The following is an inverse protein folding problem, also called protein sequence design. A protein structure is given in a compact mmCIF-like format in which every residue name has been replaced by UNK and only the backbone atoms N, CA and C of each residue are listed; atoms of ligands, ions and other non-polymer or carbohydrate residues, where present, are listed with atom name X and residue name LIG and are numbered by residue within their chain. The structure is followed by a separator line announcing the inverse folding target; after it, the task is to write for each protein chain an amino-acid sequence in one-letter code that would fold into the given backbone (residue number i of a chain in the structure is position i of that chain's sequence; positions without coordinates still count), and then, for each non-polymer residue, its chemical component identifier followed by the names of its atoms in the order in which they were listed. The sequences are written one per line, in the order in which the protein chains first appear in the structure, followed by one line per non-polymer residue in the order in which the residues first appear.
data_IF_268164075892
#
_entry.id   IF_268164075892
#
_cell.length_a   1.000
_cell.length_b   1.000
_cell.length_c   1.000
_cell.angle_alpha   90.00
_cell.angle_beta   90.00
_cell.angle_gamma   90.00
#
_symmetry.space_group_name_H-M   'P 1'
#
loop_
_entity.id
_entity.type
_entity.pdbx_description
1 polymer ?
#
# COMPACT_ATOMS: atom_id res chain seq x y z
N UNK A 1 -14.73 -16.09 17.98
CA UNK A 1 -13.51 -15.35 17.18
C UNK A 1 -14.14 -13.50 16.78
N UNK A 2 -15.22 -13.33 17.79
CA UNK A 2 -15.59 -11.41 17.74
C UNK A 2 -14.68 -10.96 18.79
N UNK A 3 -13.71 -11.28 19.54
CA UNK A 3 -12.98 -10.76 20.32
C UNK A 3 -11.46 -10.45 20.06
N UNK A 4 -11.02 -9.43 19.59
CA UNK A 4 -9.58 -9.49 19.47
C UNK A 4 -8.69 -9.19 20.70
N UNK A 5 -7.42 -9.59 20.71
CA UNK A 5 -6.56 -8.82 21.87
C UNK A 5 -5.22 -8.08 20.08
N UNK A 6 -5.44 -6.46 21.22
CA UNK A 6 -4.31 -5.99 20.13
C UNK A 6 -2.83 -5.49 20.95
N UNK A 7 -2.08 -5.74 20.28
CA UNK A 7 -0.82 -5.16 20.80
C UNK A 7 -0.11 -4.61 20.04
N UNK A 8 0.33 -3.34 20.70
CA UNK A 8 0.74 -2.13 20.13
C UNK A 8 2.42 -2.99 19.47
N UNK A 9 3.22 -2.48 17.97
CA UNK A 9 3.91 -2.75 18.08
C UNK A 9 4.96 -1.36 17.92
N UNK A 10 6.07 -0.87 18.35
CA UNK A 10 6.83 -0.04 18.28
C UNK A 10 7.50 -0.03 16.59
N UNK A 11 6.86 1.12 15.96
CA UNK A 11 7.31 1.00 14.55
C UNK A 11 8.82 2.22 14.53
N UNK A 12 8.67 3.49 14.87
CA UNK A 12 9.95 4.25 14.72
C UNK A 12 9.17 5.93 15.32
N UNK A 13 10.47 6.29 15.64
CA UNK A 13 10.38 7.91 16.47
C UNK A 13 10.16 8.05 17.70
N UNK A 14 8.91 8.74 17.97
CA UNK A 14 9.22 8.76 19.74
C UNK A 14 8.21 7.33 20.27
N UNK A 15 8.80 7.29 21.30
CA UNK A 15 7.64 6.41 21.64
C UNK A 15 6.61 6.42 22.72
N UNK A 16 6.59 7.89 22.55
CA UNK A 16 5.53 8.80 23.45
C UNK A 16 4.03 8.94 22.67
N UNK A 17 4.83 9.06 21.44
CA UNK A 17 3.49 9.50 20.73
C UNK A 17 2.45 7.80 19.87
N UNK A 18 1.44 7.58 20.29
CA UNK A 18 0.53 6.52 19.74
C UNK A 18 0.34 6.65 18.43
N UNK A 19 1.14 7.15 17.63
CA UNK A 19 1.21 7.28 15.98
C UNK A 19 1.79 6.32 15.73
N UNK A 20 3.12 6.06 16.53
CA UNK A 20 4.86 5.58 16.08
C UNK A 20 4.80 3.85 16.13
N UNK A 21 3.07 3.38 17.24
CA UNK A 21 2.49 2.02 17.28
C UNK A 21 1.72 1.51 16.03
N UNK A 22 1.87 0.19 16.08
CA UNK A 22 1.49 -0.87 14.46
C UNK A 22 0.34 -1.56 15.88
N UNK A 23 -1.01 -1.55 15.31
CA UNK A 23 -1.38 -2.25 16.45
C UNK A 23 -1.60 -3.74 15.19
N UNK A 24 -1.27 -5.00 16.56
CA UNK A 24 -1.77 -6.08 15.93
C UNK A 24 -2.63 -6.56 16.35
N UNK A 25 -4.05 -7.22 16.05
CA UNK A 25 -4.98 -8.10 16.61
C UNK A 25 -4.04 -9.64 16.44
N UNK A 26 -4.26 -10.24 17.29
CA UNK A 26 -4.13 -11.72 17.62
C UNK A 26 -5.64 -12.12 18.06
N UNK A 27 -6.06 -13.18 17.05
CA UNK A 27 -7.19 -14.15 17.13
C UNK A 27 -6.60 -15.20 17.95
N UNK A 28 -7.58 -16.14 18.24
CA UNK A 28 -7.64 -17.50 19.18
C UNK A 28 -7.27 -18.07 17.80
N UNK A 29 -6.52 -19.16 17.91
CA UNK A 29 -6.32 -20.00 16.88
C UNK A 29 -7.08 -20.77 16.12
N UNK A 30 -8.54 -21.70 16.73
CA UNK A 30 -9.43 -22.06 16.03
C UNK A 30 -9.93 -20.84 14.53
N UNK A 31 -10.14 -19.71 15.45
CA UNK A 31 -10.26 -18.90 14.29
C UNK A 31 -9.69 -18.16 13.52
N UNK A 32 -8.30 -18.93 13.34
CA UNK A 32 -7.05 -18.72 12.18
C UNK A 32 -7.49 -20.01 11.22
N UNK A 33 -7.79 -20.88 11.83
CA UNK A 33 -8.22 -21.94 10.93
C UNK A 33 -9.36 -21.84 10.12
N UNK A 34 -10.55 -21.35 10.93
CA UNK A 34 -11.65 -20.57 9.80
C UNK A 34 -11.49 -19.87 9.02
N UNK A 35 -10.56 -18.69 9.20
CA UNK A 35 -10.43 -17.54 8.39
C UNK A 35 -9.20 -18.07 7.06
N UNK A 36 -8.74 -19.10 7.33
CA UNK A 36 -7.75 -19.92 6.59
C UNK A 36 -8.92 -20.50 5.26
N UNK A 37 -9.70 -21.49 6.04
CA UNK A 37 -10.55 -21.74 5.34
C UNK A 37 -11.55 -20.66 4.28
N UNK A 38 -11.98 -20.17 4.71
CA UNK A 38 -12.18 -19.11 4.08
C UNK A 38 -11.58 -17.80 3.03
N UNK A 39 -10.47 -17.59 3.36
CA UNK A 39 -9.37 -17.26 2.44
C UNK A 39 -9.21 -18.13 1.20
N UNK A 40 -8.75 -19.16 1.62
CA UNK A 40 -8.72 -19.97 0.72
C UNK A 40 -9.55 -20.34 -0.48
N UNK A 41 -10.98 -20.84 -0.08
CA UNK A 41 -12.32 -20.41 -1.22
C UNK A 41 -11.94 -19.02 -1.75
N UNK A 42 -12.40 -17.84 -1.13
CA UNK A 42 -12.23 -16.58 -2.15
C UNK A 42 -11.11 -16.11 -3.33
N UNK A 43 -10.01 -16.93 -2.52
CA UNK A 43 -9.06 -16.64 -3.37
C UNK A 43 -9.16 -17.45 -4.47
N UNK A 44 -9.51 -18.50 -4.37
CA UNK A 44 -9.75 -19.60 -5.36
C UNK A 44 -10.99 -19.06 -6.25
N UNK A 45 -12.40 -18.38 -5.61
CA UNK A 45 -13.07 -18.13 -6.77
C UNK A 45 -12.57 -16.56 -7.09
N UNK A 46 -11.65 -16.05 -6.68
CA UNK A 46 -11.13 -14.29 -7.24
C UNK A 46 -10.46 -14.92 -8.60
N UNK A 47 -9.23 -15.71 -8.04
CA UNK A 47 -8.11 -16.26 -9.18
C UNK A 47 -8.62 -16.60 -10.36
N UNK A 48 -10.16 -17.83 -10.30
CA UNK A 48 -10.27 -18.40 -11.46
C UNK A 48 -11.36 -17.65 -12.42
N UNK A 49 -12.09 -16.56 -11.52
CA UNK A 49 -12.68 -15.45 -12.34
C UNK A 49 -11.93 -14.22 -12.92
N UNK A 50 -10.42 -14.23 -12.84
CA UNK A 50 -9.72 -12.88 -12.70
C UNK A 50 -9.86 -11.46 -12.54
N UNK A 51 -10.79 -11.91 -11.02
CA UNK A 51 -11.68 -10.44 -10.45
C UNK A 51 -10.16 -9.40 -10.21
N UNK A 52 -9.24 -10.21 -9.31
CA UNK A 52 -7.78 -9.11 -8.92
C UNK A 52 -7.14 -8.70 -10.37
N UNK A 53 -7.12 -7.49 -9.80
CA UNK A 53 -6.19 -6.37 -11.55
C UNK A 53 -4.84 -6.50 -11.49
N UNK A 54 -4.67 -6.90 -12.51
CA UNK A 54 -2.94 -7.18 -12.95
C UNK A 54 -2.11 -6.21 -12.71
N UNK A 55 -2.14 -5.27 -11.90
CA UNK A 55 -1.48 -4.23 -11.36
C UNK A 55 -1.05 -4.60 -9.92
N UNK A 56 -2.09 -5.34 -9.08
CA UNK A 56 -2.01 -5.68 -7.66
C UNK A 56 -0.81 -6.60 -7.49
N UNK A 57 0.36 -6.38 -6.97
CA UNK A 57 1.67 -7.67 -6.84
C UNK A 57 1.80 -7.96 -4.71
N UNK A 58 0.72 -6.83 -4.52
CA UNK A 58 0.30 -7.12 -2.96
C UNK A 58 -0.35 -8.57 -2.78
N UNK A 59 0.07 -9.47 -2.25
CA UNK A 59 -0.71 -10.61 -1.21
C UNK A 59 -1.28 -11.23 -2.05
N UNK A 60 -0.83 -11.30 -3.42
CA UNK A 60 -1.36 -12.26 -4.71
C UNK A 60 -0.48 -13.44 -4.64
N UNK A 61 -1.03 -14.62 -5.20
CA UNK A 61 -0.05 -15.85 -5.21
C UNK A 61 1.08 -16.14 -6.48
N UNK A 62 1.85 -15.87 -6.73
CA UNK A 62 3.37 -16.14 -7.70
C UNK A 62 3.93 -14.53 -8.02
N UNK A 63 3.13 -13.63 -7.13
CA UNK A 63 3.59 -11.81 -7.29
C UNK A 63 4.54 -11.57 -5.89
N UNK A 64 5.64 -10.84 -6.26
CA UNK A 64 6.51 -10.54 -5.65
C UNK A 64 6.97 -8.56 -5.30
N UNK A 65 7.69 -8.92 -4.24
CA UNK A 65 7.64 -7.49 -4.60
C UNK A 65 9.02 -6.82 -5.59
N UNK A 66 9.79 -7.80 -5.78
CA UNK A 66 10.36 -7.52 -6.94
C UNK A 66 9.49 -7.65 -8.31
N UNK A 67 8.63 -8.18 -8.81
CA UNK A 67 7.63 -8.34 -9.73
C UNK A 67 7.30 -6.89 -9.55
N UNK A 68 7.09 -6.35 -8.59
CA UNK A 68 6.18 -4.82 -8.63
C UNK A 68 7.28 -4.05 -9.08
N UNK A 69 8.45 -4.09 -8.54
CA UNK A 69 9.39 -3.58 -8.66
C UNK A 69 10.45 -2.93 -9.75
N UNK A 70 10.12 -4.47 -10.58
CA UNK A 70 10.96 -4.59 -12.26
C UNK A 70 9.40 -3.81 -13.23
N UNK A 71 8.07 -3.90 -12.59
CA UNK A 71 6.91 -3.42 -13.95
C UNK A 71 6.92 -1.57 -13.70
N UNK A 72 7.41 -0.97 -11.95
CA UNK A 72 7.64 0.22 -12.25
C UNK A 72 8.54 1.09 -13.10
N UNK A 73 10.01 0.13 -12.78
CA UNK A 73 11.43 0.56 -13.70
C UNK A 73 10.85 0.52 -15.02
N UNK A 74 10.62 -0.77 -15.31
CA UNK A 74 9.73 -1.00 -16.93
C UNK A 74 9.04 0.60 -17.81
N UNK A 75 7.77 0.68 -16.37
CA UNK A 75 6.73 1.96 -17.10
C UNK A 75 8.09 3.19 -17.11
N UNK A 76 8.75 3.43 -16.10
CA UNK A 76 10.17 4.52 -16.28
C UNK A 76 10.75 4.15 -17.61
N UNK A 77 11.59 3.52 -18.25
CA UNK A 77 12.29 2.69 -19.03
C UNK A 77 11.15 3.11 -20.51
N UNK A 78 10.15 2.93 -20.26
CA UNK A 78 9.52 2.82 -21.89
C UNK A 78 8.99 4.52 -21.37
N UNK A 79 8.90 5.26 -20.88
CA UNK A 79 9.17 6.56 -20.91
C UNK A 79 10.06 7.39 -21.38
N UNK A 80 11.33 6.77 -21.17
CA UNK A 80 12.90 7.32 -21.44
C UNK A 80 13.21 6.96 -23.00
N UNK A 81 12.63 5.67 -23.20
CA UNK A 81 12.90 4.66 -24.99
C UNK A 81 12.07 6.03 -25.45
N UNK A 82 10.57 6.55 -25.15
CA UNK A 82 10.00 7.48 -26.19
C UNK A 82 10.48 9.03 -26.43
N UNK A 83 11.50 8.64 -25.43
CA UNK A 83 12.19 10.24 -24.85
C UNK A 83 11.50 11.49 -24.32
N UNK A 84 10.88 10.73 -23.35
CA UNK A 84 9.78 11.71 -22.52
C UNK A 84 10.77 11.11 -21.01
N UNK A 85 10.18 12.17 -20.04
CA UNK A 85 10.16 12.06 -18.50
C UNK A 85 9.15 11.19 -17.82
N UNK A 86 9.51 10.54 -17.18
CA UNK A 86 8.63 10.06 -16.32
C UNK A 86 8.74 10.85 -14.90
N UNK A 87 7.02 10.61 -14.28
CA UNK A 87 6.86 11.45 -13.04
C UNK A 87 6.28 10.77 -12.19
N UNK A 88 6.71 9.92 -11.20
CA UNK A 88 6.53 9.33 -10.14
C UNK A 88 5.97 9.83 -8.62
N UNK A 89 4.74 9.59 -8.82
CA UNK A 89 3.91 9.64 -7.11
C UNK A 89 3.77 8.36 -6.89
N UNK A 90 4.65 8.52 -5.46
CA UNK A 90 4.40 7.34 -4.49
C UNK A 90 3.32 7.22 -3.24
N UNK A 91 2.53 6.98 -3.34
CA UNK A 91 1.14 7.23 -1.95
C UNK A 91 1.31 6.92 -0.80
N UNK A 92 1.75 7.30 0.30
CA UNK A 92 1.77 6.58 1.72
C UNK A 92 0.45 6.59 2.12
N UNK A 93 -0.65 5.83 2.47
CA UNK A 93 -1.83 6.20 3.08
C UNK A 93 -1.74 5.65 4.47
N UNK A 94 -2.02 6.72 5.46
CA UNK A 94 -2.53 6.59 6.99
C UNK A 94 -3.22 5.40 7.62
N UNK A 95 -2.90 4.73 8.03
CA UNK A 95 -3.25 3.16 8.60
C UNK A 95 -4.28 2.50 7.46
N UNK A 96 -3.84 2.59 6.62
CA UNK A 96 -5.19 2.13 5.60
C UNK A 96 -6.30 0.82 5.79
N UNK A 97 -5.71 0.02 6.39
CA UNK A 97 -6.34 -0.93 6.62
C UNK A 97 -7.06 -0.91 7.97
N UNK A 98 -7.29 -0.20 8.68
CA UNK A 98 -8.03 0.41 10.25
C UNK A 98 -9.06 1.81 9.07
N UNK A 99 -8.79 2.01 8.28
CA UNK A 99 -9.57 2.97 7.57
C UNK A 99 -10.64 2.02 6.87
N UNK A 100 -10.94 0.66 6.57
CA UNK A 100 -11.68 0.11 5.52
C UNK A 100 -13.26 0.22 6.30
N UNK A 101 -14.32 1.25 5.63
CA UNK A 101 -15.32 0.92 5.89
C UNK A 101 -16.04 -0.41 5.57
N UNK A 102 -16.59 -0.84 6.16
CA UNK A 102 -17.14 -2.42 6.33
C UNK A 102 -18.54 -2.53 5.62
N UNK A 103 -18.90 -1.40 5.54
CA UNK A 103 -20.77 -1.36 3.88
C UNK A 103 -19.86 -1.09 2.70
N UNK A 104 -19.25 -0.28 2.75
CA UNK A 104 -18.06 -0.15 1.55
C UNK A 104 -17.68 -1.33 0.75
N UNK A 105 -16.98 -1.99 1.81
CA UNK A 105 -16.48 -3.51 1.03
C UNK A 105 -17.24 -4.35 0.88
N UNK A 106 -18.38 -4.35 1.65
CA UNK A 106 -19.43 -5.49 1.53
C UNK A 106 -20.16 -5.00 0.30
N UNK A 107 -20.51 -3.98 -0.40
CA UNK A 107 -20.94 -3.48 -1.37
C UNK A 107 -19.86 -3.75 -2.72
N UNK A 108 -18.60 -3.96 -2.39
CA UNK A 108 -17.68 -4.11 -3.62
C UNK A 108 -17.58 -5.69 -3.53
N UNK A 109 -17.65 -6.40 -2.61
CA UNK A 109 -17.85 -8.06 -2.37
C UNK A 109 -19.01 -8.45 -3.22
N UNK A 110 -19.97 -7.63 -3.23
CA UNK A 110 -20.88 -7.98 -3.81
C UNK A 110 -21.22 -7.71 -5.36
N UNK A 111 -20.46 -6.42 -5.72
CA UNK A 111 -19.89 -5.89 -7.17
C UNK A 111 -19.13 -7.16 -7.64
N UNK A 112 -18.32 -8.02 -7.05
CA UNK A 112 -17.03 -9.08 -7.56
C UNK A 112 -17.70 -10.57 -7.56
N UNK A 113 -19.14 -10.25 -7.06
CA UNK A 113 -20.09 -11.51 -7.43
C UNK A 113 -20.10 -12.24 -6.08
N UNK A 114 -19.62 -12.08 -4.73
CA UNK A 114 -19.46 -12.75 -3.46
C UNK A 114 -21.12 -12.32 -3.20
N UNK A 115 -21.98 -13.63 -3.24
CA UNK A 115 -23.40 -13.88 -2.80
C UNK A 115 -23.91 -14.88 -1.91
N UNK A 116 -24.98 -14.47 -1.45
CA UNK A 116 -25.35 -15.48 -0.46
C UNK A 116 -24.94 -15.69 0.84
N UNK A 117 -24.79 -17.14 1.15
CA UNK A 117 -24.28 -17.35 2.26
C UNK A 117 -22.80 -17.03 2.24
N UNK A 118 -21.95 -17.18 1.60
CA UNK A 118 -20.87 -16.63 1.77
C UNK A 118 -20.65 -15.12 1.99
N UNK A 119 -21.34 -14.27 1.33
CA UNK A 119 -21.75 -12.64 2.13
C UNK A 119 -22.07 -12.58 3.32
N UNK A 120 -23.14 -13.38 3.50
CA UNK A 120 -23.51 -13.10 5.18
C UNK A 120 -22.81 -13.82 5.70
N UNK A 121 -21.08 -14.81 5.42
CA UNK A 121 -20.31 -15.12 6.37
C UNK A 121 -19.62 -13.91 6.53
N UNK A 122 -19.31 -13.34 5.43
CA UNK A 122 -18.43 -12.51 5.56
C UNK A 122 -18.75 -11.04 6.23
N UNK A 123 -20.12 -10.62 6.65
CA UNK A 123 -21.12 -9.41 6.81
C UNK A 123 -20.89 -9.87 8.17
N UNK A 124 -21.62 -11.60 8.70
CA UNK A 124 -21.34 -11.77 10.31
C UNK A 124 -20.04 -11.45 10.63
N UNK A 125 -18.54 -12.05 9.85
CA UNK A 125 -17.44 -12.14 10.08
C UNK A 125 -17.06 -10.47 10.83
N UNK A 126 -17.21 -9.61 10.16
CA UNK A 126 -16.86 -8.09 10.38
C UNK A 126 -17.68 -7.49 11.14
N UNK A 127 -19.08 -7.81 11.54
CA UNK A 127 -20.17 -7.10 12.20
C UNK A 127 -19.76 -7.82 13.77
N UNK A 128 -20.21 -6.76 14.85
CA UNK A 128 -20.35 -7.12 16.17
C UNK A 128 -19.02 -7.35 16.57
N UNK A 129 -18.28 -7.04 16.42
CA UNK A 129 -16.41 -7.47 16.87
C UNK A 129 -16.20 -6.33 17.72
N UNK A 130 -15.58 -7.39 19.04
CA UNK A 130 -14.65 -5.74 19.63
C UNK A 130 -13.25 -6.41 20.03
N UNK A 131 -12.43 -5.36 20.49
CA UNK A 131 -11.01 -5.39 20.80
C UNK A 131 -10.36 -4.61 22.00
N UNK A 132 -9.81 -5.06 22.73
CA UNK A 132 -8.90 -4.63 23.61
C UNK A 132 -7.71 -4.82 23.85
N UNK A 133 -7.00 -3.69 24.25
CA UNK A 133 -5.23 -3.53 24.00
C UNK A 133 -4.74 -4.04 24.84
N UNK A 134 -3.78 -4.60 25.05
CA UNK A 134 -3.24 -5.13 26.10
C UNK A 134 -1.45 -4.63 26.27
N UNK A 135 -1.12 -3.65 27.38
CA UNK A 135 -0.28 -3.62 27.03
C UNK A 135 1.02 -3.72 28.30
N UNK A 136 2.27 -5.04 28.49
CA UNK A 136 2.44 -5.07 29.83
C UNK A 136 1.53 -6.01 30.47
N UNK A 137 0.92 -6.93 30.52
CA UNK A 137 -0.13 -7.64 30.81
C UNK A 137 -1.01 -6.81 31.30
N UNK A 138 -1.51 -5.96 31.65
CA UNK A 138 -2.68 -4.53 31.43
C UNK A 138 -3.59 -5.02 30.52
N UNK A 139 -4.83 -4.67 30.51
CA UNK A 139 -5.90 -4.25 29.19
C UNK A 139 -6.65 -3.85 29.84
N UNK A 140 -7.18 -3.03 28.28
CA UNK A 140 -8.07 -1.95 28.40
C UNK A 140 -9.70 -2.74 28.70
N UNK A 141 -10.47 -1.95 28.48
CA UNK A 141 -12.01 -1.95 28.49
C UNK A 141 -12.31 -2.45 27.07
N UNK A 142 -12.79 -3.17 26.53
CA UNK A 142 -13.71 -3.85 24.72
C UNK A 142 -14.09 -2.36 24.24
N UNK A 143 -13.62 -2.25 23.29
CA UNK A 143 -14.33 -1.30 22.32
C UNK A 143 -14.80 -1.83 20.87
N UNK A 144 -15.74 -1.66 20.25
CA UNK A 144 -16.32 -2.07 19.23
C UNK A 144 -15.08 -1.87 18.16
N UNK A 145 -15.49 -2.54 17.10
CA UNK A 145 -14.79 -2.11 15.74
C UNK A 145 -15.41 -2.15 14.70
N UNK A 146 -15.62 -0.44 14.24
CA UNK A 146 -16.57 0.03 13.54
C UNK A 146 -16.34 0.22 12.05
N UNK A 147 -14.76 -0.03 12.12
CA UNK A 147 -13.97 0.40 10.77
C UNK A 147 -12.63 -0.68 10.56
N UNK A 148 -12.66 -1.12 9.86
CA UNK A 148 -11.27 -1.52 9.25
C UNK A 148 -11.22 -3.13 9.21
N UNK A 149 -10.06 -3.53 8.88
CA UNK A 149 -9.84 -5.22 9.19
C UNK A 149 -8.74 -5.26 9.60
N UNK A 150 -8.32 -5.32 10.88
CA UNK A 150 -7.54 -5.26 11.59
C UNK A 150 -6.07 -6.20 11.28
N UNK A 151 -5.08 -5.41 11.29
CA UNK A 151 -3.48 -5.93 11.41
C UNK A 151 -3.25 -7.11 12.13
N UNK A 152 -3.17 -8.42 11.29
CA UNK A 152 -2.77 -9.67 12.13
C UNK A 152 -4.20 -10.61 11.83
N UNK A 153 -5.13 -10.35 11.51
CA UNK A 153 -6.20 -10.91 10.36
C UNK A 153 -5.76 -11.86 9.11
N UNK A 154 -5.73 -13.27 9.34
CA UNK A 154 -5.49 -13.81 8.14
C UNK A 154 -6.60 -13.18 6.75
N UNK A 155 -7.47 -12.91 7.19
CA UNK A 155 -8.58 -12.85 6.09
C UNK A 155 -8.38 -11.40 5.40
N UNK A 156 -7.68 -10.48 6.62
CA UNK A 156 -7.76 -9.11 6.68
C UNK A 156 -6.85 -8.34 5.26
N UNK A 157 -5.27 -8.86 4.83
CA UNK A 157 -5.07 -8.62 3.71
C UNK A 157 -5.76 -9.15 1.93
N UNK A 158 -6.40 -10.06 2.07
CA UNK A 158 -7.27 -10.29 1.03
C UNK A 158 -8.49 -9.65 0.83
N UNK A 159 -9.30 -8.82 2.00
CA UNK A 159 -10.65 -8.03 2.11
C UNK A 159 -10.28 -6.81 1.81
N UNK A 160 -8.61 -6.30 2.42
CA UNK A 160 -7.81 -5.04 1.65
C UNK A 160 -7.59 -4.93 0.02
N UNK A 161 -7.29 -6.23 -0.15
CA UNK A 161 -7.30 -6.31 -1.87
C UNK A 161 -8.34 -6.18 -2.83
N UNK A 162 -9.55 -6.77 -2.08
CA UNK A 162 -10.60 -6.28 -2.70
C UNK A 162 -11.59 -4.76 -2.63
N UNK A 163 -11.05 -4.46 -1.08
CA UNK A 163 -11.24 -2.54 -1.53
C UNK A 163 -10.83 -2.08 -2.16
N UNK A 164 -9.16 -2.02 -2.73
CA UNK A 164 -8.69 -0.83 -3.27
C UNK A 164 -8.83 -1.59 -4.80
N UNK A 165 -9.05 -2.67 -5.26
CA UNK A 165 -8.73 -3.65 -6.79
C UNK A 165 -9.51 -2.67 -7.72
N UNK A 166 -10.52 -2.10 -7.86
CA UNK A 166 -11.07 -1.21 -8.03
C UNK A 166 -10.18 0.57 -8.84
N UNK A 167 -9.40 0.85 -7.99
CA UNK A 167 -8.68 1.88 -8.19
C UNK A 167 -7.83 2.05 -9.22
N UNK A 168 -7.36 0.81 -10.02
CA UNK A 168 -6.40 1.43 -11.16
C UNK A 168 -7.54 1.47 -12.56
N UNK A 169 -8.45 1.24 -12.50
CA UNK A 169 -9.67 1.65 -13.17
C UNK A 169 -10.06 2.93 -13.45
N UNK A 170 -9.74 3.31 -12.44
CA UNK A 170 -10.23 5.07 -12.27
C UNK A 170 -8.62 6.20 -13.00
N UNK A 171 -7.29 5.05 -13.04
CA UNK A 171 -6.64 5.72 -13.80
C UNK A 171 -6.38 5.65 -15.62
N UNK A 172 -6.96 4.37 -15.89
CA UNK A 172 -7.46 3.85 -17.45
C UNK A 172 -5.39 3.41 -17.75
N UNK A 173 -6.19 3.67 -19.56
CA UNK A 173 -4.91 3.37 -19.85
C UNK A 173 -3.49 5.05 -19.54
N UNK A 174 -4.31 5.79 -19.48
CA UNK A 174 -4.01 7.33 -19.74
C UNK A 174 -2.69 7.26 -18.84
N UNK A 175 -2.23 6.25 -17.93
CA UNK A 175 -1.33 6.22 -17.19
C UNK A 175 -0.89 5.00 -16.22
N UNK A 176 0.44 4.77 -15.63
CA UNK A 176 0.53 3.47 -15.22
C UNK A 176 0.37 3.84 -13.57
N UNK A 177 0.06 2.62 -13.15
CA UNK A 177 0.09 2.07 -11.75
C UNK A 177 0.40 1.26 -10.94
N UNK A 178 1.18 1.08 -10.16
CA UNK A 178 1.28 -0.51 -9.70
C UNK A 178 0.74 -0.44 -8.25
N UNK A 179 0.63 -1.56 -7.63
CA UNK A 179 -0.08 -1.63 -6.40
C UNK A 179 0.52 -2.83 -5.89
N UNK A 180 1.16 -2.71 -4.08
CA UNK A 180 1.39 -3.62 -3.41
C UNK A 180 0.74 -3.10 -2.34
N UNK A 181 -0.68 -3.99 -1.74
CA UNK A 181 -1.44 -3.77 -0.58
C UNK A 181 -1.71 -2.10 -1.12
N UNK A 182 -1.24 -1.44 0.30
CA UNK A 182 -1.82 0.22 0.79
C UNK A 182 -0.83 0.46 -0.44
N UNK A 183 0.12 0.06 -0.36
CA UNK A 183 1.55 1.03 -1.42
C UNK A 183 0.81 1.01 -2.87
N UNK A 184 0.98 2.26 -3.12
CA UNK A 184 0.27 2.45 -3.82
C UNK A 184 1.26 3.59 -5.24
N UNK A 185 1.45 3.62 -6.18
CA UNK A 185 2.87 4.13 -7.27
C UNK A 185 1.97 4.37 -8.49
N UNK A 186 1.78 5.99 -8.75
CA UNK A 186 1.79 5.91 -10.23
C UNK A 186 2.97 6.63 -10.58
N UNK A 187 2.82 6.25 -12.74
CA UNK A 187 3.88 6.73 -13.31
C UNK A 187 3.03 7.24 -14.27
N UNK A 188 3.59 9.06 -14.48
CA UNK A 188 3.18 9.71 -15.34
C UNK A 188 4.01 9.59 -16.88
N UNK A 189 3.65 9.68 -18.04
CA UNK A 189 5.01 9.84 -18.71
C UNK A 189 4.16 11.34 -19.09
N UNK A 190 5.56 11.60 -19.63
CA UNK A 190 5.59 13.79 -19.22
C UNK A 190 6.58 13.39 -20.78
N UNK A 191 5.43 14.40 -22.18
CA UNK A 191 6.31 14.43 -23.37
C UNK A 191 7.15 15.75 -23.09
N UNK A 192 8.54 15.90 -22.74
CA UNK A 192 9.62 17.22 -22.54
C UNK A 192 8.62 18.64 -23.51
N UNK A 193 8.30 18.84 -24.41
CA UNK A 193 7.62 19.64 -25.58
C UNK A 193 6.29 20.11 -25.31
N UNK A 194 5.43 19.01 -24.82
CA UNK A 194 4.58 19.06 -24.44
C UNK A 194 3.33 18.88 -23.61
N UNK A 195 4.44 18.95 -22.69
CA UNK A 195 3.71 18.68 -21.10
C UNK A 195 2.80 19.54 -20.52
N UNK A 196 1.76 19.11 -20.18
CA UNK A 196 0.55 19.93 -19.34
C UNK A 196 0.67 19.38 -18.27
N UNK A 197 0.51 19.83 -17.08
CA UNK A 197 0.41 19.66 -15.78
C UNK A 197 -0.83 19.39 -14.99
N UNK A 198 -1.97 20.35 -16.01
CA UNK A 198 -3.35 19.85 -15.43
C UNK A 198 -3.73 18.00 -15.66
N UNK A 199 -2.91 18.24 -16.47
CA UNK A 199 -3.50 16.47 -16.89
C UNK A 199 -3.05 15.75 -15.88
N UNK A 200 -1.68 16.10 -15.15
CA UNK A 200 -1.12 14.91 -13.89
C UNK A 200 -1.87 15.55 -12.93
N UNK A 201 -1.98 16.67 -12.36
CA UNK A 201 -3.12 17.02 -11.66
C UNK A 201 -4.27 16.93 -11.53
N UNK A 202 -5.02 16.55 -12.62
CA UNK A 202 -6.25 16.35 -12.44
C UNK A 202 -6.40 14.93 -12.58
N UNK A 203 -5.69 14.04 -12.73
CA UNK A 203 -5.52 12.54 -11.96
C UNK A 203 -4.86 12.13 -11.38
N UNK A 204 -4.44 13.17 -9.88
CA UNK A 204 -4.12 13.21 -8.64
C UNK A 204 -5.53 13.46 -8.12
N UNK A 205 -6.14 14.24 -8.82
CA UNK A 205 -6.85 14.75 -7.81
C UNK A 205 -8.31 14.01 -8.15
N UNK A 206 -8.48 13.29 -9.09
CA UNK A 206 -9.39 12.27 -9.19
C UNK A 206 -9.02 11.12 -8.30
N UNK A 207 -7.63 10.68 -7.95
CA UNK A 207 -6.67 9.54 -7.23
C UNK A 207 -7.31 9.92 -6.11
N UNK A 208 -6.73 11.44 -5.87
CA UNK A 208 -7.69 12.04 -4.19
C UNK A 208 -9.35 11.78 -3.90
N UNK A 209 -9.40 12.30 -4.28
CA UNK A 209 -11.00 11.90 -4.73
C UNK A 209 -11.99 10.49 -4.13
N UNK A 210 -11.39 9.48 -5.14
CA UNK A 210 -11.71 8.22 -4.88
C UNK A 210 -10.93 7.90 -2.95
N UNK A 211 -9.86 8.18 -2.99
CA UNK A 211 -9.22 7.98 -1.89
C UNK A 211 -9.80 8.03 -0.62
N UNK A 212 -10.64 9.30 -0.63
CA UNK A 212 -11.55 9.96 0.35
C UNK A 212 -12.99 9.52 0.33
N UNK A 213 -13.48 9.01 -0.98
CA UNK A 213 -14.85 8.80 -1.03
C UNK A 213 -14.68 6.77 -0.35
N UNK A 214 -13.89 6.30 -0.80
CA UNK A 214 -13.40 5.26 0.26
C UNK A 214 -12.60 5.20 1.33
N UNK A 215 -13.28 6.47 2.33
CA UNK A 215 -12.54 6.74 3.57
C UNK A 215 -11.17 6.34 4.10
N UNK A 216 -10.06 6.04 2.75
CA UNK A 216 -8.60 5.84 2.60
C UNK A 216 -7.90 7.25 2.72
N UNK A 217 -7.30 7.79 3.62
CA UNK A 217 -6.30 8.75 3.61
C UNK A 217 -4.90 8.48 3.79
N UNK A 218 -4.56 9.55 2.50
CA UNK A 218 -3.84 10.07 1.85
C UNK A 218 -2.70 10.83 2.48
N UNK A 219 -1.48 10.70 3.21
CA UNK A 219 -0.86 11.28 4.31
C UNK A 219 0.14 12.60 2.81
N UNK A 220 -0.02 13.44 3.04
CA UNK A 220 0.60 14.92 2.24
C UNK A 220 2.67 14.90 2.49
N UNK A 221 2.37 14.59 4.09
CA UNK A 221 3.70 14.71 4.14
C UNK A 221 4.93 13.50 3.88
N UNK A 222 4.05 12.55 3.56
CA UNK A 222 5.33 11.49 3.27
C UNK A 222 4.93 10.43 1.92
N UNK A 223 3.84 10.94 1.18
CA UNK A 223 3.89 11.22 -0.23
C UNK A 223 5.11 11.43 -1.11
N UNK A 224 5.08 11.01 -1.91
CA UNK A 224 6.76 12.13 -2.60
C UNK A 224 6.89 11.35 -4.05
N UNK A 225 6.81 12.83 -5.03
CA UNK A 225 7.18 13.02 -6.21
C UNK A 225 8.44 12.60 -6.84
N UNK A 226 8.95 11.83 -7.45
CA UNK A 226 9.87 11.59 -7.90
C UNK A 226 10.05 12.07 -9.64
N UNK A 227 10.63 12.77 -10.36
CA UNK A 227 10.98 13.44 -11.64
C UNK A 227 12.31 12.06 -11.96
N UNK A 228 11.95 11.02 -12.76
CA UNK A 228 12.86 10.04 -13.53
C UNK A 228 13.16 10.64 -14.77
N UNK A 229 14.04 11.40 -14.97
CA UNK A 229 14.78 11.84 -16.18
C UNK A 229 15.81 11.55 -16.46
N UNK A 230 16.22 11.13 -17.77
CA UNK A 230 18.00 11.16 -18.46
C UNK A 230 18.62 12.07 -18.63
N UNK A 231 18.08 13.43 -18.91
CA UNK A 231 18.91 14.69 -18.84
C UNK A 231 19.15 15.18 -17.82
N UNK A 232 20.28 16.18 -17.56
CA UNK A 232 20.77 17.05 -17.16
C UNK A 232 19.28 18.57 -16.28
N UNK A 233 18.71 18.75 -17.88
CA UNK A 233 18.14 19.56 -17.71
C UNK A 233 16.36 19.53 -16.50
N UNK A 234 16.69 20.57 -15.85
CA UNK A 234 15.48 20.31 -14.75
C UNK A 234 14.40 21.49 -14.85
N UNK A 235 14.59 21.79 -16.58
CA UNK A 235 13.61 23.13 -16.33
C UNK A 235 12.17 22.75 -16.76
N UNK A 236 11.56 21.68 -16.69
CA UNK A 236 10.31 21.53 -16.42
C UNK A 236 9.43 21.93 -14.98
N UNK A 237 8.83 23.23 -15.43
CA UNK A 237 7.78 23.13 -14.02
C UNK A 237 6.81 22.20 -13.81
N UNK A 238 7.40 21.22 -12.59
CA UNK A 238 6.20 20.28 -12.46
C UNK A 238 5.35 20.72 -11.13
N UNK A 239 4.47 21.69 -11.44
CA UNK A 239 3.74 22.05 -10.05
C UNK A 239 2.77 20.86 -10.15
N UNK A 240 3.23 20.10 -9.00
CA UNK A 240 1.73 18.80 -8.71
C UNK A 240 1.60 19.63 -7.87
N UNK A 241 0.08 19.22 -7.01
CA UNK A 241 -0.54 19.45 -5.91
C UNK A 241 -1.07 18.41 -5.50
N UNK A 242 -1.13 18.49 -4.35
CA UNK A 242 -1.59 17.27 -3.47
C UNK A 242 -2.48 18.21 -2.59
N UNK A 243 -4.58 17.47 -2.32
CA UNK A 243 -5.17 18.58 -1.73
C UNK A 243 -4.62 20.33 -1.46
N UNK A 244 -4.41 20.59 -2.50
CA UNK A 244 -4.05 22.26 -2.99
C UNK A 244 -2.45 22.52 -2.00
N UNK A 245 -1.61 21.56 -1.57
CA UNK A 245 -0.30 21.83 -1.43
C UNK A 245 0.56 21.21 -2.20
N UNK A 246 1.42 22.25 -2.66
CA UNK A 246 2.71 21.39 -3.74
C UNK A 246 3.94 20.90 -3.74
N UNK A 247 3.37 19.65 -3.54
CA UNK A 247 4.20 18.33 -3.79
C UNK A 247 5.58 18.30 -4.83
N UNK A 248 6.57 18.52 -3.96
CA UNK A 248 8.01 19.38 -5.21
C UNK A 248 8.54 17.71 -4.95
N UNK A 249 8.98 17.75 -6.35
CA UNK A 249 10.19 16.41 -6.94
C UNK A 249 11.21 16.26 -5.88
N UNK A 250 11.21 15.19 -5.29
CA UNK A 250 12.73 14.65 -4.34
C UNK A 250 13.57 14.13 -5.43
N UNK A 251 14.72 13.66 -5.13
CA UNK A 251 15.78 13.19 -5.83
C UNK A 251 15.75 11.88 -5.65
N UNK A 252 15.47 11.20 -4.56
CA UNK A 252 15.25 10.02 -4.29
C UNK A 252 13.80 9.51 -3.42
N UNK A 253 13.12 8.16 -3.62
CA UNK A 253 12.19 7.74 -3.05
C UNK A 253 12.72 6.49 -2.10
N UNK A 254 11.87 5.66 -1.45
CA UNK A 254 11.74 4.03 -0.94
C UNK A 254 10.64 3.75 -1.75
N UNK A 255 10.85 2.31 -2.50
CA UNK A 255 9.61 1.98 -2.85
C UNK A 255 9.97 0.61 -2.72
N UNK A 256 8.89 -0.64 -2.09
CA UNK A 256 9.13 -1.47 -1.60
C UNK A 256 10.33 -1.71 -0.95
N UNK A 257 10.90 -1.59 -0.14
CA UNK A 257 12.89 -1.40 0.21
C UNK A 257 13.57 -1.19 -0.64
N UNK A 258 13.70 -0.83 -1.63
CA UNK A 258 14.46 -0.30 -2.92
C UNK A 258 14.04 1.48 -3.07
N UNK A 259 15.60 1.85 -2.27
CA UNK A 259 16.10 3.12 -2.88
C UNK A 259 15.92 3.66 -4.37
N UNK A 260 15.12 4.51 -4.97
CA UNK A 260 15.20 4.77 -6.44
C UNK A 260 15.49 6.17 -6.10
N UNK A 261 16.49 6.61 -7.41
CA UNK A 261 16.97 7.76 -7.78
C UNK A 261 16.33 8.47 -8.70
N UNK A 262 16.21 9.73 -8.93
CA UNK A 262 15.87 10.14 -10.25
C UNK A 262 16.49 10.24 -11.34
N UNK A 263 17.52 9.11 -11.33
CA UNK A 263 18.39 8.91 -12.73
C UNK A 263 18.23 7.08 -12.44
N UNK A 264 17.81 6.25 -12.05
CA UNK A 264 17.96 4.63 -11.31
C UNK A 264 19.82 4.66 -11.76
N UNK A 265 20.25 5.60 -10.84
CA UNK A 265 21.85 4.69 -10.99
C UNK A 265 22.35 3.91 -9.52
N UNK A 266 21.09 4.17 -8.99
CA UNK A 266 21.08 2.72 -7.59
C UNK A 266 22.45 3.31 -6.40
N UNK A 267 23.00 4.32 -6.84
CA UNK A 267 23.85 4.24 -5.73
C UNK A 267 23.79 4.71 -4.20
N UNK A 268 22.58 5.62 -3.86
CA UNK A 268 22.17 5.69 -2.63
C UNK A 268 21.24 4.10 -2.51
N UNK A 269 20.67 3.32 -3.02
CA UNK A 269 20.74 1.91 -2.48
C UNK A 269 22.00 0.92 -2.10
N UNK A 270 22.52 0.59 -2.44
CA UNK A 270 23.82 -0.03 -2.87
C UNK A 270 23.95 0.66 -1.37
N UNK A 271 24.84 2.23 -1.15
CA UNK A 271 25.29 2.47 -0.45
C UNK A 271 24.39 2.26 1.08
N UNK A 272 23.30 2.39 0.92
CA UNK A 272 22.46 2.10 1.88
C UNK A 272 22.21 0.37 2.48
N UNK A 273 22.47 -0.36 1.36
CA UNK A 273 22.44 -2.28 1.39
C UNK A 273 23.48 -2.48 2.52
N UNK A 274 24.89 -1.93 1.87
CA UNK A 274 26.05 -2.07 2.32
C UNK A 274 26.59 -2.13 3.35
N UNK A 275 26.23 -0.98 4.21
CA UNK A 275 26.28 -0.47 5.70
C UNK A 275 25.53 -1.41 6.55
N UNK A 276 23.82 -1.80 5.84
CA UNK A 276 22.95 -2.74 6.49
C UNK A 276 24.00 -4.21 6.75
N UNK A 277 24.33 -4.87 5.55
CA UNK A 277 24.95 -5.86 5.53
C UNK A 277 26.39 -5.61 6.31
N UNK A 278 26.92 -4.86 6.42
CA UNK A 278 28.12 -4.81 7.61
C UNK A 278 28.48 -4.82 8.82
N UNK A 279 26.74 -4.11 9.12
CA UNK A 279 26.52 -4.38 10.68
C UNK A 279 25.59 -5.81 10.77
N UNK A 280 25.07 -6.17 9.88
CA UNK A 280 24.82 -7.71 10.33
C UNK A 280 25.97 -8.85 9.79
N UNK A 281 26.79 -8.67 9.58
CA UNK A 281 28.09 -9.33 9.65
C UNK A 281 28.52 -9.33 10.38
N UNK A 282 29.22 -8.28 11.23
CA UNK A 282 29.13 -8.23 12.28
C UNK A 282 29.01 -8.36 13.90
N UNK A 283 27.66 -7.93 13.32
CA UNK A 283 26.59 -9.37 14.98
C UNK A 283 26.75 -10.67 14.75
N UNK A 284 26.72 -11.23 13.32
CA UNK A 284 26.87 -13.24 13.10
C UNK A 284 28.17 -13.15 13.25
N UNK A 285 29.36 -12.21 13.24
CA UNK A 285 30.72 -12.65 13.44
C UNK A 285 30.74 -12.45 14.86
N UNK A 286 30.29 -11.62 16.01
CA UNK A 286 30.66 -11.37 17.30
C UNK A 286 29.37 -12.81 17.76
N UNK A 287 28.62 -13.24 17.56
CA UNK A 287 27.99 -14.36 17.99
C UNK A 287 28.51 -15.27 17.85
N UNK A 288 29.58 -16.06 16.61
CA UNK A 288 30.31 -16.87 16.73
C UNK A 288 31.00 -16.67 17.25
N UNK A 289 31.94 -15.98 17.80
CA UNK A 289 32.76 -15.49 18.98
C UNK A 289 32.77 -16.32 20.57
N UNK A 290 31.22 -16.33 20.68
CA UNK A 290 31.04 -17.17 22.27
C UNK A 290 30.33 -18.37 21.92
#
# INVERSE_FOLDING_TARGET
MKHSKVIPIFKSGSTLDPANFRPISVLPTLSKIFEKIILDQMLSFFNINKLLHNNQFGFTRGRSTTDAGVELIKHIFCAWENSEDALGIFCDLSKAFDCVHHETLIRKLQYYGVKNTALKLIISYLSNRKQKVIINGKSSSGSPVLMGVPQGLILGPFLFLVYINDLPHLVGDSHDIVLFADDTSLIFKLKRQSFKCEEVNNAISKLVHWFNVNNLHLNGNKTNCVKFTTTNVQNLNTNVFLNGEELGPVVSTVFLGITLDAKLQWGPHISKLASRLSSAAYAVKKIRSH
#
